data_IF_914135424321
#
_entry.id   IF_914135424321
#
_cell.length_a   1.000
_cell.length_b   1.000
_cell.length_c   1.000
_cell.angle_alpha   90.00
_cell.angle_beta   90.00
_cell.angle_gamma   90.00
#
_symmetry.space_group_name_H-M   'P 1'
#
loop_
_entity.id
_entity.type
_entity.pdbx_description
1 polymer ?
#
# COMPACT_ATOMS: atom_id res chain seq x y z
N UNK A 1 1.88 -20.90 0.53
CA UNK A 1 0.75 -21.52 -0.20
C UNK A 1 0.17 -20.04 -1.24
N UNK A 2 -0.05 -20.71 -2.23
CA UNK A 2 -0.93 -19.97 -3.40
C UNK A 2 -2.15 -20.93 -3.60
N UNK A 3 -3.16 -20.44 -3.04
CA UNK A 3 -4.40 -20.93 -3.38
C UNK A 3 -5.05 -19.20 -4.08
N UNK A 4 -5.55 -19.78 -4.74
CA UNK A 4 -6.79 -18.47 -5.72
C UNK A 4 -7.75 -18.05 -4.35
N UNK A 5 -7.45 -16.81 -4.22
CA UNK A 5 -8.72 -15.72 -3.22
C UNK A 5 -10.25 -16.59 -3.58
N UNK A 6 -10.27 -16.68 -2.12
CA UNK A 6 -12.15 -16.51 -2.46
C UNK A 6 -13.04 -16.07 -2.62
N UNK A 7 -13.62 -15.92 -3.45
CA UNK A 7 -14.59 -14.77 -4.25
C UNK A 7 -15.69 -14.57 -3.11
N UNK A 8 -15.80 -13.65 -2.38
CA UNK A 8 -16.46 -13.31 -1.66
C UNK A 8 -18.24 -13.58 -1.72
N UNK A 9 -18.44 -12.94 -3.07
CA UNK A 9 -19.56 -13.22 -3.93
C UNK A 9 -19.91 -13.78 -5.18
N UNK A 10 -19.60 -15.51 -4.95
CA UNK A 10 -19.81 -16.53 -5.77
C UNK A 10 -21.03 -16.26 -6.61
N UNK A 11 -21.70 -15.72 -5.88
CA UNK A 11 -23.42 -15.49 -6.69
C UNK A 11 -23.77 -14.36 -7.57
N UNK A 12 -22.30 -13.36 -7.74
CA UNK A 12 -22.63 -11.99 -8.67
C UNK A 12 -22.73 -12.23 -10.09
N UNK A 13 -24.12 -12.20 -10.52
CA UNK A 13 -24.51 -12.21 -11.76
C UNK A 13 -23.82 -11.02 -12.54
N UNK A 14 -23.71 -11.18 -14.04
CA UNK A 14 -23.49 -10.10 -14.76
C UNK A 14 -24.31 -9.64 -15.35
N UNK A 15 -24.26 -8.01 -14.77
CA UNK A 15 -25.33 -7.09 -15.06
C UNK A 15 -25.75 -6.80 -17.11
N UNK A 16 -24.13 -6.41 -17.17
CA UNK A 16 -24.28 -6.48 -18.74
C UNK A 16 -23.29 -6.77 -19.51
N UNK A 17 -22.81 -6.31 -20.55
CA UNK A 17 -21.34 -6.88 -20.95
C UNK A 17 -21.14 -5.84 -22.49
N UNK A 18 -20.11 -4.91 -21.74
CA UNK A 18 -19.74 -4.41 -23.00
C UNK A 18 -18.39 -4.97 -24.04
N UNK A 19 -19.17 -4.65 -25.33
CA UNK A 19 -18.40 -5.26 -26.39
C UNK A 19 -18.18 -4.07 -27.72
N UNK A 20 -17.52 -4.17 -28.65
CA UNK A 20 -17.34 -3.62 -29.27
C UNK A 20 -18.42 -3.22 -29.90
N UNK A 21 -19.61 -3.39 -30.07
CA UNK A 21 -21.09 -3.04 -30.20
C UNK A 21 -21.96 -2.16 -29.74
N UNK A 22 -21.35 -1.89 -28.59
CA UNK A 22 -22.03 -1.13 -27.51
C UNK A 22 -21.14 -0.16 -26.76
N UNK A 23 -19.36 -0.25 -27.43
CA UNK A 23 -18.40 0.38 -26.73
C UNK A 23 -19.19 2.23 -26.65
N UNK A 24 -19.39 2.36 -27.85
CA UNK A 24 -19.47 4.12 -27.56
C UNK A 24 -20.59 4.41 -26.76
N UNK A 25 -21.53 3.77 -26.10
CA UNK A 25 -22.79 4.13 -25.29
C UNK A 25 -21.69 3.86 -23.40
N UNK A 26 -20.48 3.53 -23.79
CA UNK A 26 -20.00 3.24 -22.12
C UNK A 26 -18.59 3.97 -22.21
N UNK A 27 -18.21 4.60 -23.24
CA UNK A 27 -17.19 5.77 -23.66
C UNK A 27 -16.35 6.51 -22.54
N UNK A 28 -17.32 7.25 -21.61
CA UNK A 28 -16.66 7.71 -20.48
C UNK A 28 -16.35 7.00 -19.81
N UNK A 29 -16.58 5.79 -19.54
CA UNK A 29 -15.61 4.83 -18.35
C UNK A 29 -14.81 3.85 -18.95
N UNK A 30 -14.37 3.88 -20.14
CA UNK A 30 -13.31 2.90 -20.89
C UNK A 30 -12.04 3.56 -21.26
N UNK A 31 -11.31 3.61 -20.49
CA UNK A 31 -10.25 3.51 -20.61
C UNK A 31 -9.14 3.24 -22.48
N UNK A 32 -8.43 4.29 -22.51
CA UNK A 32 -8.04 3.97 -24.25
C UNK A 32 -7.45 2.63 -24.09
N UNK A 33 -6.56 1.97 -23.56
CA UNK A 33 -6.19 0.68 -23.27
C UNK A 33 -7.10 -0.12 -23.65
N UNK A 34 -8.24 0.13 -22.79
CA UNK A 34 -9.56 -1.15 -22.94
C UNK A 34 -10.68 -1.08 -24.13
N UNK A 35 -10.64 0.72 -24.56
CA UNK A 35 -11.25 0.04 -26.07
C UNK A 35 -10.12 -0.07 -27.10
N UNK A 36 -9.14 -0.10 -27.24
CA UNK A 36 -8.17 -0.76 -28.28
C UNK A 36 -7.87 -2.24 -28.17
N UNK A 37 -7.81 -2.82 -26.85
CA UNK A 37 -8.53 -4.21 -26.45
C UNK A 37 -10.01 -4.48 -27.17
N UNK A 38 -11.12 -3.77 -27.04
CA UNK A 38 -12.35 -4.37 -27.47
C UNK A 38 -11.93 -4.24 -28.81
N UNK A 39 -11.61 -3.03 -30.15
CA UNK A 39 -11.69 -2.74 -30.81
C UNK A 39 -10.01 -4.13 -31.71
N UNK A 40 -9.42 -4.11 -31.14
CA UNK A 40 -8.16 -4.95 -31.59
C UNK A 40 -8.68 -6.93 -31.53
N UNK A 41 -9.49 -7.32 -30.43
CA UNK A 41 -9.97 -8.47 -30.37
C UNK A 41 -11.67 -8.53 -30.18
N UNK A 42 -12.24 -8.06 -31.81
CA UNK A 42 -13.59 -7.94 -31.74
C UNK A 42 -14.29 -9.21 -31.29
N UNK A 43 -14.64 -10.53 -31.05
CA UNK A 43 -14.84 -11.70 -30.94
C UNK A 43 -14.72 -12.44 -29.66
N UNK A 44 -13.18 -12.04 -29.06
CA UNK A 44 -12.74 -12.94 -28.20
C UNK A 44 -12.79 -11.76 -26.39
N UNK A 45 -12.59 -10.66 -26.91
CA UNK A 45 -12.32 -9.84 -25.78
C UNK A 45 -13.77 -8.76 -25.41
N UNK A 46 -14.23 -9.09 -23.98
CA UNK A 46 -15.52 -8.42 -23.73
C UNK A 46 -15.44 -8.02 -22.05
N UNK A 47 -15.68 -6.97 -21.80
CA UNK A 47 -15.93 -6.54 -20.61
C UNK A 47 -17.73 -6.78 -20.05
N UNK A 48 -17.63 -7.42 -19.11
CA UNK A 48 -18.54 -7.91 -17.69
C UNK A 48 -18.55 -7.15 -16.84
N UNK A 49 -20.05 -6.67 -16.67
CA UNK A 49 -19.85 -5.20 -15.66
C UNK A 49 -21.12 -6.56 -14.43
N UNK A 50 -20.62 -5.94 -13.24
CA UNK A 50 -21.17 -6.31 -12.37
C UNK A 50 -21.29 -5.46 -11.08
N UNK A 51 -22.19 -6.00 -9.88
CA UNK A 51 -22.42 -5.32 -8.94
C UNK A 51 -20.99 -4.56 -8.33
N UNK A 52 -21.22 -3.45 -7.76
CA UNK A 52 -20.05 -2.52 -7.11
C UNK A 52 -20.33 -3.14 -5.95
N UNK A 53 -18.87 -3.69 -5.63
CA UNK A 53 -18.94 -4.05 -3.62
C UNK A 53 -18.23 -3.60 -3.03
N UNK A 54 -18.06 -2.55 -1.98
CA UNK A 54 -17.18 -1.97 -1.49
C UNK A 54 -16.83 -2.51 -0.33
N UNK A 55 -16.43 -3.70 -0.27
CA UNK A 55 -16.12 -4.57 1.34
C UNK A 55 -14.77 -4.38 1.82
N UNK A 56 -14.82 -4.45 2.56
CA UNK A 56 -13.34 -4.23 3.66
C UNK A 56 -13.67 -4.85 5.04
N UNK A 57 -12.40 -5.24 5.33
CA UNK A 57 -12.60 -6.06 6.42
C UNK A 57 -10.81 -6.03 7.16
N UNK A 58 -10.78 -5.28 8.38
CA UNK A 58 -9.81 -5.44 9.23
C UNK A 58 -10.06 -6.45 10.55
N UNK A 59 -8.92 -6.56 11.53
CA UNK A 59 -9.07 -7.39 12.71
C UNK A 59 -10.35 -6.16 13.34
N UNK A 60 -10.86 -6.68 14.63
CA UNK A 60 -11.98 -5.82 15.00
C UNK A 60 -11.45 -4.83 15.85
N UNK A 61 -10.31 -5.11 16.73
CA UNK A 61 -9.42 -3.87 17.14
C UNK A 61 -9.21 -3.18 16.91
N UNK A 62 -8.98 -3.02 15.08
CA UNK A 62 -8.52 -2.08 14.20
C UNK A 62 -9.33 -0.87 14.01
N UNK A 63 -10.54 -1.71 13.49
CA UNK A 63 -11.95 -1.53 13.41
C UNK A 63 -12.74 -0.37 14.66
N UNK A 64 -12.02 -0.76 15.98
CA UNK A 64 -12.74 -0.10 17.25
C UNK A 64 -11.93 1.07 17.33
N UNK A 65 -10.20 1.02 17.07
CA UNK A 65 -9.07 2.08 17.14
C UNK A 65 -9.90 3.27 16.24
N UNK A 66 -10.15 2.62 14.89
CA UNK A 66 -10.93 3.39 14.26
C UNK A 66 -11.93 4.44 14.34
N UNK A 67 -12.62 3.63 15.28
CA UNK A 67 -13.81 4.63 15.40
C UNK A 67 -13.33 5.34 16.40
N UNK A 68 -12.28 5.35 17.29
CA UNK A 68 -11.89 6.17 18.16
C UNK A 68 -11.17 6.67 17.63
N UNK A 69 -10.34 7.07 17.15
CA UNK A 69 -9.16 8.00 15.85
C UNK A 69 -10.35 8.75 15.48
N UNK A 70 -11.92 8.65 14.60
CA UNK A 70 -13.00 9.47 14.23
C UNK A 70 -13.18 10.64 14.86
N UNK A 71 -12.85 10.79 16.41
CA UNK A 71 -13.26 11.63 17.11
C UNK A 71 -11.67 12.39 17.88
N UNK A 72 -10.53 11.85 17.53
CA UNK A 72 -9.46 11.86 18.39
C UNK A 72 -8.19 12.63 17.15
N UNK A 73 -8.09 12.03 16.50
CA UNK A 73 -6.98 12.18 15.25
C UNK A 73 -7.19 14.06 14.55
N UNK A 74 -5.97 14.12 15.18
CA UNK A 74 -5.46 15.79 14.65
C UNK A 74 -4.44 15.99 13.57
N UNK A 75 -4.53 16.61 12.79
CA UNK A 75 -3.27 17.01 12.00
C UNK A 75 -2.52 18.04 12.53
N UNK A 76 -0.86 17.44 12.43
CA UNK A 76 -0.05 18.59 13.51
C UNK A 76 0.42 19.57 12.46
N UNK A 77 0.57 20.81 12.76
CA UNK A 77 1.12 21.78 11.72
C UNK A 77 0.08 22.05 10.25
N UNK A 78 1.05 21.75 9.08
CA UNK A 78 0.50 21.67 7.65
C UNK A 78 0.25 20.55 7.20
N UNK A 79 0.13 19.54 7.71
CA UNK A 79 0.27 18.18 6.90
C UNK A 79 1.35 17.49 7.41
N UNK A 80 2.02 18.01 8.56
CA UNK A 80 3.62 17.58 8.79
C UNK A 80 3.52 16.23 9.91
N UNK A 81 2.56 16.17 10.71
CA UNK A 81 2.28 14.91 11.61
C UNK A 81 0.91 14.24 11.62
N UNK A 82 0.65 13.34 12.66
CA UNK A 82 -0.49 13.40 13.55
C UNK A 82 -1.10 13.44 14.58
N UNK A 83 -1.57 13.24 15.25
CA UNK A 83 -1.68 13.48 17.25
C UNK A 83 -3.17 12.76 17.24
N UNK A 84 -3.14 12.28 18.54
CA UNK A 84 -4.32 11.71 18.80
C UNK A 84 -5.09 10.09 18.32
N UNK A 85 -4.12 9.37 17.26
CA UNK A 85 -4.26 8.61 16.37
C UNK A 85 -3.58 7.47 16.84
N UNK A 86 -3.62 6.29 16.64
CA UNK A 86 -3.12 5.08 17.37
C UNK A 86 -4.31 3.81 16.79
N UNK A 87 -3.28 2.56 16.05
CA UNK A 87 -4.03 0.96 15.36
C UNK A 87 -4.95 1.55 14.71
N UNK A 88 -5.37 2.16 13.82
CA UNK A 88 -6.51 2.41 13.20
C UNK A 88 -6.08 3.17 12.47
N UNK A 89 -7.42 3.54 11.31
CA UNK A 89 -7.30 4.62 10.24
C UNK A 89 -7.40 6.01 11.09
N UNK A 90 -6.80 7.15 10.81
CA UNK A 90 -6.77 8.38 11.80
C UNK A 90 -8.02 9.55 11.64
N UNK A 91 -8.55 9.15 9.82
CA UNK A 91 -9.33 10.06 9.10
C UNK A 91 -10.09 9.33 8.63
N UNK A 92 -11.11 8.30 9.44
CA UNK A 92 -12.28 7.67 8.66
C UNK A 92 -13.47 8.14 7.88
N UNK A 93 -13.81 9.51 8.20
CA UNK A 93 -14.67 10.63 7.92
C UNK A 93 -13.84 12.02 7.56
N UNK A 94 -13.44 12.12 6.51
CA UNK A 94 -12.51 13.54 6.07
C UNK A 94 -13.38 14.52 5.80
N UNK A 95 -13.07 15.78 7.06
CA UNK A 95 -13.45 17.11 7.14
C UNK A 95 -12.57 18.33 6.95
N UNK A 96 -13.38 19.43 7.36
CA UNK A 96 -12.38 21.07 7.28
C UNK A 96 -12.70 21.01 5.47
N UNK A 97 -11.77 21.59 5.45
CA UNK A 97 -11.25 21.92 3.31
C UNK A 97 -10.97 21.39 2.90
N UNK A 98 -10.83 21.63 1.75
CA UNK A 98 -10.13 20.47 0.66
C UNK A 98 -8.45 20.41 0.99
N UNK A 99 -7.67 21.53 1.68
CA UNK A 99 -6.50 21.02 1.68
C UNK A 99 -6.18 20.20 2.73
N UNK A 100 -7.17 20.24 3.94
CA UNK A 100 -7.22 19.35 5.38
C UNK A 100 -7.60 18.11 4.99
N UNK A 101 -8.49 18.04 4.22
CA UNK A 101 -8.75 16.35 3.30
C UNK A 101 -7.54 15.75 2.77
N UNK A 102 -6.93 16.72 1.84
CA UNK A 102 -6.02 16.04 1.32
C UNK A 102 -4.98 15.42 2.13
N UNK A 103 -4.59 16.37 2.99
CA UNK A 103 -3.64 15.60 4.22
C UNK A 103 -4.19 14.43 4.70
N UNK A 104 -5.08 14.53 5.60
CA UNK A 104 -6.17 13.35 5.85
C UNK A 104 -5.97 12.44 4.88
N UNK A 105 -6.88 12.22 3.56
CA UNK A 105 -6.20 11.11 2.90
C UNK A 105 -5.03 10.92 2.71
N UNK A 106 -3.74 11.34 2.77
CA UNK A 106 -2.02 11.24 2.57
C UNK A 106 -2.06 10.27 3.87
N UNK A 107 -2.55 11.29 5.05
CA UNK A 107 -2.00 10.32 6.14
C UNK A 107 -3.16 9.07 6.42
N UNK A 108 -3.81 8.79 5.81
CA UNK A 108 -4.75 7.26 6.17
C UNK A 108 -3.95 6.79 5.18
N UNK A 109 -3.14 7.32 3.90
CA UNK A 109 -2.52 6.18 3.22
C UNK A 109 -1.52 5.81 3.82
N UNK A 110 -0.55 6.55 4.27
CA UNK A 110 0.55 6.70 5.69
C UNK A 110 0.53 5.20 6.11
N UNK A 111 -0.03 5.68 6.93
CA UNK A 111 -0.85 4.65 8.35
C UNK A 111 -1.78 3.67 8.00
N UNK A 112 -1.94 2.95 6.63
CA UNK A 112 -3.26 2.26 6.05
C UNK A 112 -2.49 0.95 7.41
N UNK A 113 -3.62 -0.19 7.50
CA UNK A 113 -3.80 -0.92 8.02
C UNK A 113 -2.62 -2.32 6.46
N UNK A 114 -1.62 -3.02 7.42
CA UNK A 114 -1.10 -3.66 6.53
C UNK A 114 -0.36 -4.94 6.53
N UNK A 115 -1.17 -5.27 8.31
CA UNK A 115 -1.18 -6.56 9.34
C UNK A 115 0.19 -5.66 10.28
N UNK A 116 0.58 -6.52 11.34
CA UNK A 116 1.42 -6.01 12.44
C UNK A 116 2.76 -6.37 11.74
N UNK A 117 3.41 -6.91 11.34
CA UNK A 117 4.68 -7.48 10.44
C UNK A 117 4.28 -8.08 9.26
N UNK A 118 5.42 -7.54 8.10
CA UNK A 118 5.56 -8.23 6.91
C UNK A 118 7.20 -8.77 6.75
N UNK A 119 7.13 -9.80 6.20
CA UNK A 119 8.45 -10.47 5.66
C UNK A 119 8.30 -10.77 4.25
N UNK A 120 8.66 -10.07 3.43
CA UNK A 120 8.90 -9.98 1.81
C UNK A 120 9.97 -10.53 1.37
N UNK A 121 10.09 -11.53 0.16
CA UNK A 121 11.38 -12.03 -0.60
C UNK A 121 10.81 -11.51 -1.72
N UNK A 122 12.07 -11.40 -2.40
CA UNK A 122 11.53 -10.49 -3.89
C UNK A 122 12.76 -10.41 -4.80
N UNK A 123 12.69 -10.69 -5.96
CA UNK A 123 13.63 -10.09 -7.11
C UNK A 123 13.59 -9.23 -7.85
N UNK A 124 14.59 -8.32 -8.05
CA UNK A 124 14.73 -7.30 -9.10
C UNK A 124 14.78 -8.02 -10.25
N UNK A 125 14.16 -7.85 -11.13
CA UNK A 125 15.25 -8.44 -12.63
C UNK A 125 15.36 -6.89 -13.39
N UNK A 126 16.77 -6.90 -13.55
CA UNK A 126 17.01 -5.89 -14.86
C UNK A 126 17.05 -6.58 -16.20
N UNK A 127 16.68 -6.59 -17.21
CA UNK A 127 16.19 -7.36 -18.46
C UNK A 127 17.14 -6.25 -19.56
N UNK A 128 18.26 -6.73 -19.85
CA UNK A 128 19.09 -6.00 -21.15
C UNK A 128 18.24 -6.03 -22.56
N UNK A 129 18.46 -5.12 -23.33
CA UNK A 129 18.02 -5.11 -25.04
C UNK A 129 17.85 -6.39 -25.33
N UNK A 130 19.24 -7.58 -25.26
CA UNK A 130 19.23 -8.97 -25.83
C UNK A 130 18.56 -9.78 -25.46
N UNK A 131 17.76 -9.36 -24.42
CA UNK A 131 16.89 -10.50 -23.32
C UNK A 131 17.38 -11.33 -21.97
N UNK A 132 18.96 -10.95 -22.23
CA UNK A 132 19.61 -11.38 -20.73
C UNK A 132 19.52 -10.44 -19.56
N UNK A 133 19.27 -10.98 -18.34
CA UNK A 133 19.24 -10.84 -17.36
C UNK A 133 20.17 -10.88 -16.41
N UNK A 134 19.96 -10.43 -15.15
CA UNK A 134 20.46 -10.59 -13.68
C UNK A 134 19.07 -10.32 -12.38
N UNK A 135 19.63 -11.00 -11.62
CA UNK A 135 18.38 -11.08 -10.34
C UNK A 135 19.23 -10.57 -9.13
N UNK A 136 18.93 -9.55 -8.87
CA UNK A 136 18.90 -9.03 -7.22
C UNK A 136 18.10 -9.45 -6.41
N UNK A 137 18.22 -9.99 -5.81
CA UNK A 137 17.17 -10.72 -4.29
C UNK A 137 17.25 -10.20 -2.96
N UNK A 138 16.33 -9.66 -2.87
CA UNK A 138 16.66 -9.12 -1.25
C UNK A 138 14.96 -9.74 -0.62
N UNK A 139 15.87 -9.57 1.12
CA UNK A 139 14.38 -9.77 1.66
C UNK A 139 14.44 -8.35 2.44
N UNK A 140 12.89 -8.26 2.86
CA UNK A 140 12.11 -6.80 3.55
C UNK A 140 11.63 -7.50 4.57
N UNK A 141 11.75 -6.57 5.57
CA UNK A 141 11.14 -7.16 6.73
C UNK A 141 10.66 -5.63 7.12
N UNK A 142 9.07 -5.59 7.85
CA UNK A 142 8.67 -4.18 8.36
C UNK A 142 7.74 -4.48 9.03
N UNK A 143 8.35 -3.71 10.05
CA UNK A 143 7.08 -4.00 11.41
C UNK A 143 6.39 -2.62 11.50
N UNK A 144 4.52 -2.46 11.60
CA UNK A 144 4.41 -1.62 11.71
C UNK A 144 3.79 -1.17 12.78
N UNK A 145 5.25 -0.32 13.61
CA UNK A 145 4.84 -0.06 14.86
C UNK A 145 3.10 1.10 15.09
N UNK A 146 2.83 1.52 14.22
CA UNK A 146 1.45 2.13 14.23
C UNK A 146 0.24 1.40 14.51
N UNK A 147 0.69 0.36 14.04
CA UNK A 147 -0.57 -1.11 14.64
C UNK A 147 0.33 -2.34 15.50
N UNK A 148 0.56 -1.79 16.46
CA UNK A 148 1.43 -2.59 17.49
C UNK A 148 0.08 -2.79 18.16
N UNK A 149 0.10 -4.43 18.78
CA UNK A 149 -1.53 -4.40 19.37
C UNK A 149 -0.88 -4.43 20.88
N UNK A 150 0.41 -4.68 21.54
CA UNK A 150 0.86 -4.26 22.72
C UNK A 150 1.71 -2.86 22.92
N UNK A 151 1.19 -1.81 22.41
CA UNK A 151 1.77 -0.65 22.26
C UNK A 151 0.35 0.59 22.43
N UNK A 152 0.54 2.11 22.61
CA UNK A 152 -0.20 3.02 21.94
C UNK A 152 0.60 4.25 21.29
N UNK A 153 -0.17 5.22 21.01
CA UNK A 153 0.60 6.41 20.85
C UNK A 153 1.81 6.67 21.40
N UNK A 154 1.73 6.83 23.01
CA UNK A 154 2.62 7.42 23.55
C UNK A 154 4.07 6.86 23.46
N UNK A 155 3.85 5.06 23.22
CA UNK A 155 4.81 3.94 22.84
C UNK A 155 5.43 4.34 21.19
N UNK A 156 4.78 5.59 20.24
CA UNK A 156 5.51 5.76 18.55
C UNK A 156 6.92 6.44 19.16
N UNK A 157 7.42 6.97 19.69
CA UNK A 157 8.41 7.32 19.86
C UNK A 157 8.45 8.06 18.59
N UNK A 158 7.56 8.55 17.85
CA UNK A 158 7.70 9.53 16.59
C UNK A 158 8.09 8.45 15.36
N UNK A 159 7.88 7.07 15.53
CA UNK A 159 8.06 6.25 14.62
C UNK A 159 6.79 5.24 14.22
N UNK A 160 6.23 5.42 13.16
CA UNK A 160 5.27 4.75 12.10
C UNK A 160 5.60 3.48 11.97
N UNK A 161 6.70 2.90 11.45
CA UNK A 161 7.22 1.55 10.85
C UNK A 161 8.53 1.21 10.95
N UNK A 162 9.17 0.45 10.99
CA UNK A 162 10.31 -0.09 10.82
C UNK A 162 10.58 -0.50 9.79
N UNK A 163 11.58 -0.87 8.62
CA UNK A 163 11.94 -1.32 7.59
C UNK A 163 13.42 -1.86 7.25
N UNK A 164 13.32 -3.38 7.34
CA UNK A 164 15.12 -3.87 7.18
C UNK A 164 15.13 -4.18 5.96
N UNK A 165 15.93 -3.92 5.13
CA UNK A 165 15.90 -4.83 3.92
C UNK A 165 17.49 -5.05 3.91
N UNK A 166 17.89 -6.83 3.22
CA UNK A 166 19.53 -6.87 2.91
C UNK A 166 19.46 -7.70 1.99
N UNK A 167 20.28 -7.98 0.86
CA UNK A 167 20.66 -8.44 -0.13
C UNK A 167 21.24 -9.35 -0.22
N UNK A 168 20.46 -10.81 -0.23
CA UNK A 168 20.54 -12.17 -0.19
C UNK A 168 21.80 -12.62 -1.29
N UNK A 169 21.27 -11.96 -2.79
CA UNK A 169 22.51 -12.18 -3.94
C UNK A 169 22.20 -11.22 -4.81
N UNK A 170 22.91 -10.75 -5.56
CA UNK A 170 24.19 -12.02 -6.24
C UNK A 170 25.16 -11.56 -5.37
N UNK A 171 25.99 -12.71 -4.79
CA UNK A 171 27.34 -12.54 -4.07
C UNK A 171 28.02 -11.29 -3.69
N UNK A 172 28.32 -10.70 -5.19
CA UNK A 172 28.82 -9.53 -4.87
C UNK A 172 28.04 -8.15 -4.32
N UNK A 173 26.81 -8.69 -3.83
CA UNK A 173 26.11 -7.10 -3.53
C UNK A 173 25.68 -7.81 -1.78
N UNK A 174 25.72 -9.22 -1.62
CA UNK A 174 25.01 -9.81 -0.72
C UNK A 174 25.74 -9.26 0.51
N UNK A 175 25.23 -9.42 1.89
CA UNK A 175 25.23 -8.70 3.02
C UNK A 175 24.91 -7.35 2.90
N UNK A 176 24.89 -6.37 1.86
CA UNK A 176 24.75 -5.08 2.16
C UNK A 176 23.05 -5.18 2.74
N UNK A 177 22.71 -4.30 3.73
CA UNK A 177 21.70 -3.67 4.68
C UNK A 177 21.13 -2.22 4.24
N UNK A 178 19.75 -2.04 4.35
CA UNK A 178 19.03 -0.83 4.95
C UNK A 178 18.30 -1.09 5.96
N UNK A 179 18.24 -0.17 6.95
CA UNK A 179 17.34 0.27 8.07
C UNK A 179 16.24 1.46 7.91
N UNK A 180 15.28 1.77 7.89
CA UNK A 180 15.09 2.93 8.56
C UNK A 180 13.82 2.80 9.26
N UNK A 181 13.70 3.73 10.18
CA UNK A 181 12.51 4.28 10.60
C UNK A 181 11.89 5.24 9.81
N UNK A 182 10.42 5.54 10.08
CA UNK A 182 9.75 6.21 9.16
C UNK A 182 8.85 7.04 10.02
N UNK A 183 8.89 8.61 10.38
CA UNK A 183 8.41 8.93 11.11
C UNK A 183 6.89 9.82 10.79
N UNK A 184 6.42 9.82 12.09
CA UNK A 184 5.19 10.15 12.09
C UNK A 184 5.09 12.07 12.05
N UNK A 185 6.22 12.25 12.46
CA UNK A 185 6.23 13.66 12.21
C UNK A 185 7.47 14.07 11.75
N UNK A 186 8.19 14.41 10.59
CA UNK A 186 9.27 14.89 10.21
C UNK A 186 9.61 16.15 10.47
N UNK A 187 9.19 17.54 11.32
CA UNK A 187 9.58 18.08 11.41
C UNK A 187 10.44 18.27 12.24
N UNK A 188 9.92 17.15 13.59
CA UNK A 188 10.02 16.93 15.06
C UNK A 188 11.77 16.07 14.65
N UNK A 189 11.25 14.53 14.40
CA UNK A 189 12.50 13.90 13.43
C UNK A 189 12.23 14.24 11.88
N UNK A 190 13.54 13.67 11.30
CA UNK A 190 12.99 13.48 9.67
C UNK A 190 13.57 12.47 9.82
N UNK A 191 12.72 11.30 8.55
CA UNK A 191 13.18 10.04 8.51
C UNK A 191 14.95 9.69 8.88
N UNK A 192 15.20 8.63 9.08
CA UNK A 192 16.24 7.52 9.79
C UNK A 192 16.81 6.86 8.40
N UNK A 193 17.47 6.80 8.31
CA UNK A 193 18.45 5.97 7.25
C UNK A 193 19.58 5.30 7.39
N UNK A 194 20.11 3.85 7.51
CA UNK A 194 21.33 3.56 7.80
C UNK A 194 21.40 2.55 6.64
N UNK A 195 22.59 2.74 5.97
CA UNK A 195 23.17 1.64 4.97
C UNK A 195 24.62 1.15 5.49
N UNK A 196 24.40 -0.64 4.92
CA UNK A 196 25.42 -1.22 5.64
C UNK A 196 25.85 -1.82 3.96
N UNK A 197 26.91 -1.37 3.72
CA UNK A 197 27.93 -1.47 2.66
C UNK A 197 28.73 -2.94 2.71
N UNK A 198 28.78 -4.25 2.66
CA UNK A 198 29.27 -5.27 2.55
C UNK A 198 30.55 -5.33 1.56
N UNK A 199 31.14 -4.45 0.44
CA UNK A 199 31.86 -4.46 -0.46
C UNK A 199 32.91 -2.83 -0.02
N UNK A 200 32.78 -2.17 0.96
CA UNK A 200 33.49 -1.04 1.65
C UNK A 200 34.62 -1.98 2.41
N UNK A 201 34.65 -2.67 2.66
CA UNK A 201 35.87 -3.68 3.35
C UNK A 201 37.45 -3.90 2.47
N UNK A 202 37.24 -3.75 1.49
CA UNK A 202 38.68 -4.13 0.46
C UNK A 202 39.01 -2.85 0.05
#
# INVERSE_FOLDING_TARGET
>A
SGQHHINPFPDDEVLFTITPANMDQYEEYLTDGVKAMLETYPTTFRVPVYQSRRTHAVPDWVAENTRENAVSAEIVGQGEGLDGAFGGYPFPILHGNDEQKAWQAVWNHLTRWRGVNITRRSSEVAVQTNGDYSLVTSQQEAFFNYYNPEGGEEDLDNVIFYYLSFTQSPPRLAGGAILIHETLNQIINPRNGWGYNAGQRR
#
